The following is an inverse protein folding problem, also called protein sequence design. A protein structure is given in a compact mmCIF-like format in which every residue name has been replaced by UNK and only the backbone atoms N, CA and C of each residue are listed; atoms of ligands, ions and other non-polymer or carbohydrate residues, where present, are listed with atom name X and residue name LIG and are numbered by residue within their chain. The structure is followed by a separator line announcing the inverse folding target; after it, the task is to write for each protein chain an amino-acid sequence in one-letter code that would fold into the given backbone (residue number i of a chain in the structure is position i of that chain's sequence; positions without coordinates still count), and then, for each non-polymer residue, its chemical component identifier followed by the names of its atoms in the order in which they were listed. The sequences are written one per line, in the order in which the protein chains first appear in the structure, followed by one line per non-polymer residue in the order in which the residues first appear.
data_IF_150619389244
#
_entry.id   IF_150619389244
#
_cell.length_a   1.000
_cell.length_b   1.000
_cell.length_c   1.000
_cell.angle_alpha   90.00
_cell.angle_beta   90.00
_cell.angle_gamma   90.00
#
_symmetry.space_group_name_H-M   'P 1'
#
loop_
_entity.id
_entity.type
_entity.pdbx_description
1 polymer ?
#
# COMPACT_ATOMS: atom_id res chain seq x y z
N UNK A 1 5.54 -16.05 -18.60
CA UNK A 1 4.44 -15.31 -17.56
C UNK A 1 3.60 -14.28 -17.40
N UNK A 2 2.54 -14.02 -17.40
CA UNK A 2 2.24 -12.66 -16.77
C UNK A 2 2.83 -12.43 -15.29
N UNK A 3 3.38 -10.81 -15.35
CA UNK A 3 4.29 -10.43 -14.30
C UNK A 3 3.31 -8.98 -13.67
N UNK A 4 2.52 -9.59 -12.72
CA UNK A 4 1.49 -8.27 -11.97
C UNK A 4 2.47 -8.13 -10.74
N UNK A 5 1.82 -6.59 -10.33
CA UNK A 5 2.53 -6.76 -8.84
C UNK A 5 0.96 -6.79 -7.92
N UNK A 6 0.65 -6.84 -6.59
CA UNK A 6 -0.40 -6.51 -5.69
C UNK A 6 0.05 -5.43 -4.29
N UNK A 7 -0.14 -3.81 -5.05
CA UNK A 7 0.23 -2.71 -4.30
C UNK A 7 -0.86 -3.03 -2.80
N UNK A 8 -1.03 -3.68 -2.49
CA UNK A 8 -1.86 -3.67 -0.78
C UNK A 8 -2.53 -4.74 -0.64
N UNK A 9 -1.89 -5.38 0.72
CA UNK A 9 -2.79 -6.60 1.08
C UNK A 9 -1.92 -6.73 2.40
N UNK A 10 -2.85 -7.52 3.53
CA UNK A 10 -2.28 -7.83 4.91
C UNK A 10 -2.15 -9.30 4.97
N UNK A 11 -0.77 -9.90 4.39
CA UNK A 11 -0.41 -10.44 4.85
C UNK A 11 0.10 -11.17 6.13
N UNK A 12 -0.11 -10.17 6.81
CA UNK A 12 0.36 -10.03 8.57
C UNK A 12 -1.05 -10.83 8.99
N UNK A 13 -2.03 -10.55 8.72
CA UNK A 13 -3.59 -11.12 9.34
C UNK A 13 -3.59 -12.37 9.93
N UNK A 14 -4.26 -12.51 10.81
CA UNK A 14 -4.56 -13.44 11.32
C UNK A 14 -5.24 -14.95 10.83
N UNK A 15 -5.70 -14.47 9.71
CA UNK A 15 -6.44 -15.46 8.98
C UNK A 15 -5.25 -15.98 7.42
N UNK A 16 -4.24 -15.73 7.63
CA UNK A 16 -2.89 -15.85 6.90
C UNK A 16 -2.37 -17.42 7.93
N UNK A 17 -2.82 -17.30 9.35
CA UNK A 17 -1.97 -17.69 10.27
C UNK A 17 -1.44 -19.43 10.10
N UNK A 18 -2.17 -19.79 9.23
CA UNK A 18 -2.20 -21.53 8.96
C UNK A 18 -1.51 -21.66 7.65
N UNK A 19 -1.88 -21.11 6.50
CA UNK A 19 -1.28 -21.06 5.17
C UNK A 19 -0.14 -20.15 4.71
N UNK A 20 0.15 -19.06 5.52
CA UNK A 20 0.92 -17.72 5.32
C UNK A 20 1.92 -18.40 4.43
N UNK A 21 2.80 -19.24 4.56
CA UNK A 21 4.06 -19.56 3.79
C UNK A 21 3.90 -20.22 2.51
N UNK A 22 2.58 -21.08 2.49
CA UNK A 22 2.22 -21.84 1.42
C UNK A 22 1.67 -20.85 0.47
N UNK A 23 1.05 -19.67 1.04
CA UNK A 23 0.19 -18.75 0.13
C UNK A 23 1.30 -17.68 -0.33
N UNK A 24 2.68 -17.71 0.05
CA UNK A 24 3.70 -16.76 -0.04
C UNK A 24 3.92 -17.27 -1.33
N UNK A 25 4.15 -18.90 -0.94
CA UNK A 25 4.92 -19.47 -2.09
C UNK A 25 4.47 -19.60 -3.85
N UNK A 26 3.04 -19.49 -3.44
CA UNK A 26 1.83 -19.56 -4.63
C UNK A 26 1.96 -18.14 -4.98
N UNK A 27 2.15 -17.21 -4.42
CA UNK A 27 2.27 -15.44 -4.70
C UNK A 27 3.40 -15.50 -5.70
N UNK A 28 4.82 -15.75 -6.05
CA UNK A 28 6.18 -16.12 -5.97
C UNK A 28 5.92 -16.72 -7.73
N UNK A 29 5.40 -17.91 -7.05
CA UNK A 29 5.55 -19.12 -8.31
C UNK A 29 4.20 -18.48 -9.67
N UNK A 30 3.27 -17.46 -9.27
CA UNK A 30 2.30 -17.42 -10.20
C UNK A 30 2.63 -15.80 -10.72
N UNK A 31 3.27 -15.52 -10.57
CA UNK A 31 4.21 -14.61 -11.40
C UNK A 31 3.89 -12.94 -11.01
N UNK A 32 3.58 -12.84 -9.57
CA UNK A 32 3.74 -11.67 -8.50
C UNK A 32 5.10 -11.40 -8.03
N UNK A 33 6.06 -10.08 -9.14
CA UNK A 33 6.59 -9.59 -8.75
C UNK A 33 7.27 -8.95 -7.75
N UNK A 34 6.65 -8.03 -7.28
CA UNK A 34 6.53 -7.45 -6.59
C UNK A 34 5.04 -7.06 -5.15
N UNK A 35 5.18 -7.18 -4.62
CA UNK A 35 4.14 -7.43 -3.70
C UNK A 35 4.74 -6.24 -2.38
N UNK A 36 3.27 -5.65 -1.95
CA UNK A 36 3.22 -5.03 -0.71
C UNK A 36 2.41 -5.24 0.47
N UNK A 37 2.68 -5.80 1.81
CA UNK A 37 2.15 -5.91 2.69
C UNK A 37 1.87 -4.75 3.63
N UNK A 38 0.62 -4.59 4.24
CA UNK A 38 0.27 -2.86 4.21
C UNK A 38 0.31 -3.21 6.35
N UNK A 39 1.07 -2.66 6.81
CA UNK A 39 0.89 -2.34 8.22
C UNK A 39 -0.24 -1.27 8.51
N UNK A 40 -1.07 -1.50 9.43
CA UNK A 40 -2.12 -0.80 9.89
C UNK A 40 -2.34 -0.22 11.33
N UNK A 41 -1.25 -1.30 12.55
CA UNK A 41 -0.78 -0.65 13.36
C UNK A 41 0.53 -1.38 13.92
N UNK A 42 0.88 -0.58 15.13
CA UNK A 42 2.82 -0.27 15.12
C UNK A 42 2.94 -2.36 15.10
N UNK A 43 1.78 -3.34 15.74
CA UNK A 43 2.17 -5.00 15.77
C UNK A 43 2.21 -4.92 14.35
N UNK A 44 1.04 -5.03 13.83
CA UNK A 44 1.01 -5.26 12.21
C UNK A 44 1.98 -4.28 11.53
N UNK A 45 2.80 -3.42 11.36
CA UNK A 45 3.77 -2.96 11.02
C UNK A 45 5.09 -3.83 11.30
N UNK A 46 5.94 -4.53 12.36
CA UNK A 46 6.87 -4.99 12.46
C UNK A 46 5.99 -6.01 12.28
N UNK A 47 5.25 -6.84 11.80
CA UNK A 47 4.95 -8.09 11.74
C UNK A 47 5.49 -7.74 10.06
N UNK A 48 4.39 -7.29 9.02
CA UNK A 48 4.94 -6.52 7.71
C UNK A 48 6.49 -6.72 7.07
N UNK A 49 7.09 -5.78 8.40
CA UNK A 49 8.40 -5.39 7.81
C UNK A 49 9.10 -7.02 8.27
N UNK A 50 9.02 -7.74 9.09
CA UNK A 50 9.49 -9.01 9.15
C UNK A 50 9.23 -9.56 8.18
N UNK A 51 8.04 -9.84 7.37
CA UNK A 51 7.76 -10.29 6.06
C UNK A 51 8.46 -10.18 4.82
N UNK A 52 8.83 -8.30 4.80
CA UNK A 52 9.55 -7.89 3.74
C UNK A 52 10.93 -8.24 3.87
N UNK A 53 11.75 -8.40 5.03
CA UNK A 53 12.70 -8.93 5.19
C UNK A 53 13.28 -10.30 5.35
N UNK A 54 12.35 -11.11 5.11
CA UNK A 54 12.49 -12.82 4.57
C UNK A 54 12.27 -13.02 3.44
N UNK A 55 11.80 -12.04 2.46
CA UNK A 55 10.94 -12.52 0.93
C UNK A 55 11.51 -10.82 0.52
N UNK A 56 12.57 -11.24 -1.06
CA UNK A 56 13.22 -10.20 -1.72
C UNK A 56 11.77 -9.53 -2.27
N UNK A 57 10.63 -10.60 -2.87
CA UNK A 57 9.69 -9.52 -3.33
C UNK A 57 8.51 -8.93 -2.73
N UNK A 58 8.77 -8.97 -1.32
CA UNK A 58 7.71 -8.48 -0.13
C UNK A 58 8.51 -7.15 0.42
N UNK A 59 7.56 -5.87 0.41
CA UNK A 59 7.96 -5.06 0.91
C UNK A 59 6.87 -4.63 1.83
N UNK A 60 7.53 -3.34 2.54
CA UNK A 60 6.19 -3.05 3.63
C UNK A 60 6.03 -2.25 3.74
N UNK A 61 4.31 -1.26 4.03
CA UNK A 61 4.19 -0.02 4.52
C UNK A 61 4.04 0.23 6.02
N UNK A 62 4.35 1.24 6.90
CA UNK A 62 3.99 1.09 7.87
C UNK A 62 3.12 2.39 8.61
N UNK A 63 2.13 2.22 9.44
CA UNK A 63 1.36 3.22 9.69
C UNK A 63 -0.16 2.72 10.68
N UNK A 64 -0.46 3.77 11.31
CA UNK A 64 -2.00 3.43 12.04
C UNK A 64 -2.80 4.18 11.36
N UNK A 65 -3.79 2.62 11.15
CA UNK A 65 -5.05 3.24 10.02
C UNK A 65 -6.12 3.81 11.01
N UNK A 66 -6.62 4.35 10.01
CA UNK A 66 -8.54 5.13 11.24
C UNK A 66 -9.06 3.79 11.97
N UNK A 67 -9.28 2.91 11.90
CA UNK A 67 -9.82 1.76 12.61
C UNK A 67 -9.40 1.26 13.56
N UNK A 68 -7.81 1.12 13.66
CA UNK A 68 -6.66 1.15 15.03
C UNK A 68 -6.29 1.88 15.70
N UNK A 69 -6.73 3.44 15.91
CA UNK A 69 -6.42 4.25 16.64
C UNK A 69 -6.79 4.08 17.94
N UNK A 70 -5.69 3.35 18.61
CA UNK A 70 -5.99 3.33 20.59
C UNK A 70 -7.21 4.50 21.26
N UNK A 71 -7.84 4.66 22.06
CA UNK A 71 -8.51 5.27 22.35
C UNK A 71 -7.78 6.48 23.70
N UNK A 72 -6.88 5.71 23.73
CA UNK A 72 -5.57 6.51 24.87
C UNK A 72 -4.81 7.05 23.87
N UNK A 73 -4.66 8.60 23.98
CA UNK A 73 -4.39 9.24 23.07
C UNK A 73 -2.63 9.54 23.29
N UNK A 74 -2.14 8.72 24.50
CA UNK A 74 -0.49 9.16 25.15
C UNK A 74 0.01 7.50 24.54
N UNK A 75 -1.01 6.92 24.30
CA UNK A 75 -0.32 5.62 23.84
C UNK A 75 -0.52 5.74 21.90
N UNK A 76 -1.04 6.27 21.39
CA UNK A 76 -1.44 6.42 20.18
C UNK A 76 -0.15 7.74 19.31
N UNK A 77 0.44 8.60 20.72
CA UNK A 77 1.22 9.42 20.15
C UNK A 77 2.86 8.38 19.91
N UNK A 78 2.68 7.52 21.17
CA UNK A 78 3.67 6.36 21.46
C UNK A 78 3.65 5.53 20.52
N UNK A 79 3.00 5.26 19.79
CA UNK A 79 3.29 4.61 18.62
C UNK A 79 3.38 4.88 16.98
N UNK A 80 2.84 5.88 17.25
CA UNK A 80 3.69 6.62 16.21
C UNK A 80 5.19 7.33 16.51
N UNK A 81 5.38 7.63 17.68
CA UNK A 81 7.41 7.86 17.50
C UNK A 81 7.84 5.90 17.10
N UNK A 82 7.23 5.14 17.64
CA UNK A 82 7.75 3.73 17.21
C UNK A 82 7.75 3.42 16.23
N UNK A 83 7.00 3.40 14.88
CA UNK A 83 6.41 3.63 14.04
C UNK A 83 7.69 4.31 13.27
N UNK A 84 8.30 5.72 14.06
CA UNK A 84 9.29 6.56 13.17
C UNK A 84 10.90 5.78 13.55
N UNK A 85 10.91 5.41 14.74
CA UNK A 85 11.67 4.57 15.11
C UNK A 85 11.94 3.09 14.41
N UNK A 86 10.87 2.49 14.03
CA UNK A 86 11.08 1.63 13.23
C UNK A 86 11.76 1.67 11.63
N UNK A 87 11.35 2.63 11.25
CA UNK A 87 11.86 3.13 9.58
C UNK A 87 12.96 3.11 9.73
N UNK A 88 13.44 4.02 10.80
CA UNK A 88 15.26 5.07 10.77
C UNK A 88 15.82 3.38 11.12
N UNK A 89 15.64 3.04 12.15
CA UNK A 89 16.33 1.29 12.81
C UNK A 89 16.64 1.02 10.78
N UNK A 90 15.80 0.60 10.67
CA UNK A 90 15.59 -0.08 9.02
C UNK A 90 16.20 -0.06 8.27
N UNK A 91 16.67 1.66 7.96
CA UNK A 91 17.63 2.11 7.48
C UNK A 91 18.71 2.36 7.62
N UNK A 92 19.07 2.71 8.95
CA UNK A 92 20.47 2.47 9.33
C UNK A 92 21.05 1.11 9.12
N UNK A 93 20.14 0.08 9.27
CA UNK A 93 21.05 -1.39 9.03
C UNK A 93 21.41 -1.10 7.70
N UNK A 94 20.61 -0.86 6.88
CA UNK A 94 21.06 -1.20 5.55
C UNK A 94 22.12 -0.48 4.65
N UNK A 95 22.51 0.90 5.60
CA UNK A 95 23.00 1.62 5.58
C UNK A 95 24.43 0.91 6.20
N UNK A 96 25.15 0.42 6.72
CA UNK A 96 25.83 -0.32 7.83
C UNK A 96 26.18 -1.04 7.18
N UNK A 97 25.43 -2.35 6.25
CA UNK A 97 25.95 -3.40 5.64
C UNK A 97 26.26 -2.67 4.68
N UNK A 98 26.28 -1.63 4.06
CA UNK A 98 27.14 -1.39 2.71
C UNK A 98 28.45 -0.62 2.79
N UNK A 99 28.73 -0.33 4.05
CA UNK A 99 29.74 0.46 4.68
C UNK A 99 30.72 -0.61 5.13
N UNK A 100 30.20 -1.85 5.58
CA UNK A 100 31.21 -2.63 5.90
C UNK A 100 31.77 -3.49 4.90
N UNK A 101 31.08 -3.93 3.44
CA UNK A 101 31.57 -3.90 2.26
C UNK A 101 32.41 -3.61 1.67
N UNK A 102 32.33 -2.11 2.26
CA UNK A 102 33.43 -1.57 1.29
C UNK A 102 34.93 -1.70 1.99
N UNK A 103 35.35 -1.88 3.00
CA UNK A 103 36.75 -2.11 3.54
C UNK A 103 37.33 -3.75 3.01
N UNK A 104 36.67 -4.49 2.52
CA UNK A 104 37.24 -5.94 2.27
C UNK A 104 37.66 -6.10 0.55
N UNK A 105 39.03 -5.64 0.51
CA UNK A 105 39.75 -5.82 -0.88
C UNK A 105 39.59 -7.09 -0.90
N UNK A 106 39.03 -8.23 -0.77
CA UNK A 106 38.98 -9.53 -1.40
C UNK A 106 37.59 -10.04 -1.99
N UNK A 107 37.65 -9.97 -3.14
CA UNK A 107 36.83 -10.79 -4.32
C UNK A 107 35.68 -10.03 -5.32
N UNK A 108 36.63 -10.22 -6.25
CA UNK A 108 35.59 -9.49 -7.51
C UNK A 108 34.31 -10.84 -7.80
N UNK A 109 34.13 -11.49 -7.09
CA UNK A 109 32.94 -12.11 -7.19
C UNK A 109 31.38 -11.32 -6.70
N UNK A 110 31.51 -10.72 -5.61
CA UNK A 110 30.31 -10.01 -4.72
C UNK A 110 29.68 -8.53 -5.13
N UNK A 111 30.03 -7.94 -6.04
CA UNK A 111 30.30 -7.03 -6.67
C UNK A 111 28.55 -7.25 -7.10
N UNK A 112 27.78 -7.71 -7.80
CA UNK A 112 26.56 -7.81 -7.65
C UNK A 112 25.62 -7.80 -6.50
N UNK A 113 26.03 -7.79 -5.24
CA UNK A 113 25.10 -6.94 -4.09
C UNK A 113 24.63 -5.52 -4.45
N UNK A 114 23.41 -5.76 -5.42
CA UNK A 114 22.62 -4.43 -5.67
C UNK A 114 22.79 -2.98 -4.07
N UNK A 115 22.71 -2.29 -3.89
CA UNK A 115 22.57 -1.45 -2.89
C UNK A 115 21.10 -1.87 -2.38
N UNK A 116 21.03 -2.63 -1.05
CA UNK A 116 19.97 -3.36 -0.30
C UNK A 116 18.81 -2.19 0.15
N UNK A 117 17.99 -1.86 -0.90
CA UNK A 117 16.86 -0.84 -0.44
C UNK A 117 16.11 -0.87 0.45
N UNK A 118 15.96 0.12 0.66
CA UNK A 118 14.93 -0.03 2.29
C UNK A 118 13.79 -0.59 1.78
N UNK A 119 13.12 -1.93 2.53
CA UNK A 119 12.31 -2.84 2.68
C UNK A 119 10.70 -2.05 3.00
N UNK A 120 10.89 -0.75 3.82
CA UNK A 120 9.75 -0.14 4.13
C UNK A 120 9.53 1.28 2.88
N UNK A 121 8.62 0.85 2.31
CA UNK A 121 8.56 1.71 0.84
C UNK A 121 7.72 2.96 1.03
N UNK A 122 6.87 3.38 2.40
CA UNK A 122 5.48 3.77 2.41
C UNK A 122 5.52 4.12 3.67
N UNK A 123 4.74 4.97 4.67
CA UNK A 123 4.05 5.50 5.85
C UNK A 123 2.33 5.09 5.13
N UNK A 124 1.56 4.14 5.93
CA UNK A 124 0.49 3.38 5.77
C UNK A 124 0.42 2.15 6.27
N UNK A 125 -0.66 2.10 6.64
CA UNK A 125 -2.30 2.36 6.02
C UNK A 125 -2.86 3.48 6.83
N UNK A 126 -2.87 5.17 6.65
CA UNK A 126 -3.21 5.98 6.92
C UNK A 126 -4.46 6.70 6.39
N UNK A 127 -5.26 7.58 7.11
CA UNK A 127 -5.94 8.61 6.55
C UNK A 127 -7.68 8.61 7.96
N UNK A 128 -8.92 8.12 6.78
CA UNK A 128 -9.78 8.49 7.41
C UNK A 128 -11.00 7.32 7.32
N UNK A 129 -11.84 6.53 7.91
CA UNK A 129 -12.96 6.21 8.12
C UNK A 129 -14.09 6.19 8.89
N UNK A 130 -15.25 7.18 8.37
CA UNK A 130 -16.75 7.73 8.72
C UNK A 130 -17.39 6.60 8.54
N UNK A 131 -17.46 5.30 7.79
CA UNK A 131 -18.05 4.14 8.05
C UNK A 131 -18.24 3.32 9.10
N UNK A 132 -17.03 3.06 9.77
CA UNK A 132 -17.16 2.51 10.96
C UNK A 132 -17.13 3.48 12.47
N UNK A 133 -16.36 4.93 12.22
CA UNK A 133 -16.21 5.56 13.34
C UNK A 133 -17.65 6.32 13.51
N UNK A 134 -18.24 6.50 14.10
CA UNK A 134 -19.68 7.50 14.07
C UNK A 134 -19.35 8.68 15.23
N UNK A 135 -18.63 8.39 16.28
CA UNK A 135 -18.03 9.77 17.16
C UNK A 135 -17.47 10.43 16.70
N UNK A 136 -17.42 11.84 16.68
CA UNK A 136 -16.70 13.18 16.41
C UNK A 136 -15.94 13.65 17.67
N UNK A 137 -15.32 13.06 18.22
CA UNK A 137 -14.61 12.72 18.74
C UNK A 137 -13.32 12.00 18.24
N UNK A 138 -13.80 10.88 17.93
CA UNK A 138 -12.54 9.88 17.27
C UNK A 138 -12.71 10.20 16.05
N UNK A 139 -13.19 11.19 15.66
CA UNK A 139 -13.24 11.09 13.78
C UNK A 139 -12.20 12.34 13.97
N UNK A 140 -12.30 13.54 14.98
CA UNK A 140 -11.20 14.78 15.15
C UNK A 140 -9.76 13.80 15.51
N UNK A 141 -9.85 12.57 15.83
CA UNK A 141 -8.59 12.26 16.50
C UNK A 141 -7.93 11.13 15.44
N UNK A 142 -8.74 10.84 14.55
CA UNK A 142 -8.54 10.27 12.69
C UNK A 142 -8.12 11.80 12.20
N UNK A 143 -8.29 12.76 11.82
CA UNK A 143 -8.35 14.05 11.30
C UNK A 143 -6.68 14.48 12.20
N UNK A 144 -6.42 14.60 13.78
CA UNK A 144 -5.14 14.57 13.70
C UNK A 144 -4.13 13.66 13.46
N UNK A 145 -4.48 12.23 13.98
CA UNK A 145 -3.64 11.32 13.76
C UNK A 145 -2.67 11.57 12.14
N UNK A 146 -3.76 11.68 11.24
CA UNK A 146 -3.78 11.26 9.42
C UNK A 146 -2.89 12.51 9.13
N UNK A 147 -2.54 13.85 10.18
CA UNK A 147 -2.04 14.86 9.73
C UNK A 147 -0.41 14.45 10.39
N UNK A 148 -0.20 13.79 11.61
CA UNK A 148 0.55 13.99 12.05
C UNK A 148 1.67 12.64 11.02
N UNK A 149 0.54 12.00 10.97
CA UNK A 149 1.36 10.67 9.81
C UNK A 149 1.84 11.02 8.68
N UNK A 150 1.29 11.96 8.07
CA UNK A 150 1.67 13.19 6.37
C UNK A 150 2.77 13.69 6.79
N UNK A 151 3.18 14.26 8.22
CA UNK A 151 4.32 15.13 8.76
C UNK A 151 5.21 13.97 8.66
N UNK A 152 5.11 12.63 9.65
CA UNK A 152 6.08 11.84 9.78
C UNK A 152 6.77 11.34 7.99
N UNK A 153 5.63 11.21 7.35
CA UNK A 153 6.19 10.89 5.67
C UNK A 153 7.08 11.75 5.24
N UNK A 154 6.75 13.15 5.49
CA UNK A 154 7.57 14.13 5.36
C UNK A 154 9.04 14.20 5.69
N UNK A 155 9.05 14.17 6.74
CA UNK A 155 10.25 13.86 7.36
C UNK A 155 11.03 12.82 6.90
N UNK A 156 10.29 11.73 6.82
CA UNK A 156 10.69 10.31 6.48
C UNK A 156 10.92 10.08 4.60
N UNK A 157 10.65 11.15 4.16
CA UNK A 157 11.25 11.27 2.53
C UNK A 157 10.41 9.79 2.28
N UNK A 158 9.19 9.64 2.40
CA UNK A 158 8.25 8.25 2.21
C UNK A 158 7.32 8.87 1.31
N UNK A 159 6.34 8.30 0.31
CA UNK A 159 5.16 8.63 0.32
C UNK A 159 4.15 7.98 1.47
N UNK A 160 2.97 7.93 1.22
CA UNK A 160 1.70 7.34 1.63
C UNK A 160 0.89 6.86 1.01
N UNK A 161 0.29 5.66 1.50
CA UNK A 161 -0.75 4.81 1.54
C UNK A 161 -2.06 5.66 2.50
N UNK A 162 -2.77 5.74 1.58
CA UNK A 162 -4.21 6.45 1.70
C UNK A 162 -5.33 5.34 2.30
N UNK A 163 -6.15 5.51 3.52
CA UNK A 163 -7.35 4.88 3.27
C UNK A 163 -8.28 5.87 3.12
N UNK A 164 -9.52 5.89 2.87
CA UNK A 164 -10.58 7.05 2.96
C UNK A 164 -11.81 6.18 2.82
N UNK A 165 -12.91 6.26 3.21
CA UNK A 165 -14.12 5.80 3.87
C UNK A 165 -15.48 6.57 4.17
N UNK A 166 -16.10 6.72 3.52
CA UNK A 166 -17.37 7.91 3.70
C UNK A 166 -16.96 9.06 4.30
N UNK A 167 -15.47 9.58 3.76
CA UNK A 167 -14.37 10.67 4.13
C UNK A 167 -13.76 11.78 3.22
N UNK A 168 -14.46 11.74 2.28
CA UNK A 168 -13.68 12.16 0.85
C UNK A 168 -13.37 13.65 1.08
N UNK A 169 -14.26 14.13 1.68
CA UNK A 169 -14.04 15.84 1.42
C UNK A 169 -12.86 16.13 2.55
N UNK A 170 -12.96 15.25 4.12
CA UNK A 170 -12.31 15.61 5.12
C UNK A 170 -10.40 15.14 4.83
N UNK A 171 -10.89 13.94 3.87
CA UNK A 171 -9.38 13.38 3.24
C UNK A 171 -9.24 14.58 2.50
N UNK A 172 -9.71 14.89 1.48
CA UNK A 172 -9.03 16.14 0.25
C UNK A 172 -8.70 17.14 0.70
N UNK A 173 -9.50 17.62 1.59
CA UNK A 173 -9.04 19.01 2.74
C UNK A 173 -7.68 18.70 3.52
N UNK A 174 -7.67 17.97 3.99
CA UNK A 174 -6.64 18.04 4.96
C UNK A 174 -5.31 17.42 3.67
N UNK A 175 -5.46 16.96 2.61
CA UNK A 175 -4.49 16.74 1.31
C UNK A 175 -3.59 17.95 0.85
N UNK A 176 -5.03 19.09 0.75
CA UNK A 176 -4.65 20.43 0.28
C UNK A 176 -4.51 21.45 1.26
N UNK A 177 -4.53 20.78 2.36
CA UNK A 177 -4.39 21.96 3.52
C UNK A 177 -2.54 21.57 4.11
N UNK A 178 -1.99 20.08 4.07
CA UNK A 178 -0.66 19.40 4.47
C UNK A 178 -0.40 18.50 2.94
N UNK A 179 0.91 19.81 2.50
CA UNK A 179 1.48 19.15 1.48
C UNK A 179 1.93 17.70 1.69
N UNK A 180 1.89 16.68 1.22
CA UNK A 180 2.62 15.55 1.27
C UNK A 180 3.27 15.71 -0.14
N UNK A 181 4.99 15.53 -0.03
CA UNK A 181 6.62 15.63 -0.79
C UNK A 181 6.24 14.29 -1.42
N UNK A 182 6.21 13.14 -1.02
CA UNK A 182 6.87 11.99 -2.12
C UNK A 182 5.27 11.92 -2.36
N UNK A 183 4.03 12.41 -2.53
CA UNK A 183 2.87 12.36 -2.86
C UNK A 183 2.59 10.71 -2.29
N UNK A 184 1.56 9.57 -2.99
CA UNK A 184 1.26 8.59 -2.47
C UNK A 184 0.01 7.83 -3.73
N UNK A 185 -0.60 7.30 -2.56
CA UNK A 185 -1.72 6.28 -3.63
C UNK A 185 -2.85 6.09 -2.50
N UNK A 186 -4.11 6.82 -3.34
CA UNK A 186 -5.41 5.84 -2.20
C UNK A 186 -5.29 4.93 -3.02
N UNK A 187 -5.08 3.86 -1.94
CA UNK A 187 -5.87 2.30 -2.06
C UNK A 187 -6.64 2.18 -1.90
N UNK A 188 -7.32 0.96 -2.17
CA UNK A 188 -9.11 0.77 -2.46
C UNK A 188 -10.14 1.90 -2.51
N UNK A 189 -9.15 2.58 -3.61
CA UNK A 189 -9.74 3.66 -4.27
C UNK A 189 -11.30 3.55 -4.20
N UNK A 190 -12.37 4.34 -3.42
CA UNK A 190 -13.48 4.34 -3.64
C UNK A 190 -14.12 4.92 -4.83
N UNK A 191 -15.16 3.82 -5.55
CA UNK A 191 -15.19 4.90 -6.68
C UNK A 191 -16.21 5.83 -6.82
N UNK A 192 -16.32 6.78 -6.44
CA UNK A 192 -16.20 8.47 -6.50
C UNK A 192 -15.13 9.49 -7.47
N UNK A 193 -15.98 10.35 -8.42
CA UNK A 193 -15.61 10.92 -9.72
C UNK A 193 -14.77 12.23 -8.97
N UNK A 194 -15.33 12.55 -7.93
CA UNK A 194 -14.89 13.81 -6.97
C UNK A 194 -12.93 13.37 -6.90
N UNK A 195 -12.87 12.38 -5.62
CA UNK A 195 -12.10 11.76 -5.14
C UNK A 195 -11.19 11.49 -6.14
N UNK A 196 -11.18 10.83 -7.19
CA UNK A 196 -10.17 10.61 -8.49
C UNK A 196 -9.79 11.79 -9.06
N UNK A 197 -10.62 12.61 -9.15
CA UNK A 197 -10.15 14.20 -9.94
C UNK A 197 -9.06 14.56 -9.29
N UNK A 198 -10.03 14.69 -7.63
CA UNK A 198 -9.16 15.86 -7.31
C UNK A 198 -7.16 15.25 -6.32
N UNK A 199 -7.96 14.03 -6.48
CA UNK A 199 -6.59 13.05 -6.11
C UNK A 199 -5.43 13.32 -7.25
N UNK A 200 -6.07 13.08 -8.44
CA UNK A 200 -5.01 13.27 -9.11
C UNK A 200 -4.16 14.61 -9.54
N UNK A 201 -5.26 15.55 -9.12
CA UNK A 201 -5.03 16.87 -9.44
C UNK A 201 -3.66 17.12 -8.09
N UNK A 202 -3.66 16.48 -7.42
CA UNK A 202 -2.50 17.03 -6.04
C UNK A 202 -1.94 15.93 -6.51
N UNK A 203 -1.62 15.07 -7.12
CA UNK A 203 -0.14 14.27 -8.12
C UNK A 203 -0.04 12.74 -7.30
N UNK A 204 -1.42 12.44 -6.84
CA UNK A 204 -1.68 10.70 -6.45
C UNK A 204 -2.15 9.55 -7.55
N UNK A 205 -1.27 8.63 -7.37
CA UNK A 205 -1.78 7.22 -7.87
C UNK A 205 -3.17 7.08 -7.14
N UNK A 206 -4.19 6.21 -7.94
CA UNK A 206 -5.37 5.43 -8.08
C UNK A 206 -4.97 4.16 -7.79
N UNK A 207 -5.24 3.54 -6.85
CA UNK A 207 -4.91 1.71 -6.81
C UNK A 207 -6.58 1.45 -6.56
N UNK A 208 -6.96 0.01 -7.20
CA UNK A 208 -8.03 -0.09 -7.76
C UNK A 208 -8.07 -1.63 -7.25
N UNK A 209 -9.04 -2.63 -6.25
CA UNK A 209 -8.95 -3.38 -5.88
C UNK A 209 -10.10 -4.27 -5.66
N UNK A 210 -10.87 -5.18 -5.19
CA UNK A 210 -11.91 -6.27 -5.80
C UNK A 210 -13.04 -5.74 -6.14
N UNK A 211 -13.47 -4.75 -6.02
CA UNK A 211 -14.98 -3.80 -5.57
C UNK A 211 -15.16 -3.38 -6.68
N UNK A 212 -14.50 -3.04 -7.94
CA UNK A 212 -13.95 -3.10 -9.64
C UNK A 212 -14.80 -4.09 -10.35
N UNK A 213 -14.43 -5.45 -9.82
CA UNK A 213 -15.10 -6.48 -10.47
C UNK A 213 -16.88 -7.12 -9.75
N UNK A 214 -17.08 -6.15 -8.95
CA UNK A 214 -18.68 -6.81 -8.37
C UNK A 214 -19.85 -6.30 -9.07
N UNK A 215 -21.16 -7.38 -9.27
CA UNK A 215 -21.99 -6.97 -9.72
C UNK A 215 -22.63 -5.98 -9.86
N UNK A 216 -22.61 -5.11 -8.86
CA UNK A 216 -23.35 -3.76 -8.29
C UNK A 216 -22.19 -3.02 -8.44
N UNK A 217 -21.09 -2.90 -9.14
CA UNK A 217 -20.31 -1.49 -9.38
C UNK A 217 -20.39 -1.18 -10.72
N UNK A 218 -21.53 -0.26 -10.91
CA UNK A 218 -21.91 -0.30 -12.39
C UNK A 218 -21.25 0.82 -12.65
N UNK A 219 -20.34 2.09 -12.00
CA UNK A 219 -19.63 2.53 -12.58
C UNK A 219 -18.07 2.58 -12.91
N UNK A 220 -17.80 1.39 -12.27
CA UNK A 220 -16.20 1.21 -12.19
C UNK A 220 -15.31 1.12 -13.50
N UNK A 221 -16.19 1.14 -14.93
CA UNK A 221 -15.58 1.08 -15.56
C UNK A 221 -15.28 2.92 -16.62
N UNK A 222 -16.28 3.81 -15.91
CA UNK A 222 -16.06 5.43 -15.88
C UNK A 222 -14.88 5.54 -15.25
N UNK A 223 -14.83 5.51 -14.05
CA UNK A 223 -14.03 5.30 -12.78
C UNK A 223 -12.59 4.91 -13.38
N UNK A 224 -12.21 3.91 -13.86
CA UNK A 224 -11.36 3.29 -14.67
C UNK A 224 -10.70 4.16 -15.55
N UNK A 225 -11.45 4.52 -16.21
CA UNK A 225 -10.81 5.07 -17.53
C UNK A 225 -10.81 7.01 -17.12
N UNK A 226 -11.12 7.83 -16.29
CA UNK A 226 -11.25 8.57 -15.35
C UNK A 226 -9.45 8.88 -15.25
N UNK A 227 -8.68 7.62 -14.90
CA UNK A 227 -7.59 7.32 -14.62
C UNK A 227 -6.46 7.34 -15.30
N UNK A 228 -5.51 8.36 -15.63
CA UNK A 228 -4.50 8.17 -16.56
C UNK A 228 -3.97 6.89 -16.44
N UNK A 229 -3.37 5.92 -17.17
CA UNK A 229 -2.37 4.64 -17.19
C UNK A 229 -1.26 4.97 -16.64
N UNK A 230 -0.22 6.25 -16.48
CA UNK A 230 1.40 6.49 -15.76
C UNK A 230 0.64 7.03 -13.87
N UNK A 231 -1.11 6.59 -13.55
CA UNK A 231 -1.37 7.05 -11.86
C UNK A 231 -2.30 6.02 -11.82
N UNK A 232 -2.42 4.31 -12.58
CA UNK A 232 -3.42 3.14 -11.94
C UNK A 232 -2.26 2.48 -11.07
N UNK A 233 -2.74 2.10 -10.39
CA UNK A 233 -2.14 0.43 -9.35
C UNK A 233 -3.31 -0.60 -9.27
N UNK A 234 -2.77 -1.72 -8.80
CA UNK A 234 -3.83 -2.83 -8.67
C UNK A 234 -3.20 -3.75 -7.56
N UNK A 235 -4.31 -3.54 -6.55
CA UNK A 235 -3.97 -4.82 -5.83
C UNK A 235 -5.13 -5.94 -5.39
N UNK A 236 -5.43 -6.48 -3.54
CA UNK A 236 -6.32 -7.62 -3.38
C UNK A 236 -6.90 -6.82 -2.64
N UNK A 237 -6.07 -5.91 -1.52
CA UNK A 237 -6.75 -6.00 0.00
C UNK A 237 -7.07 -7.34 0.30
N UNK A 238 -6.31 -7.87 0.01
CA UNK A 238 -6.63 -9.45 0.29
C UNK A 238 -6.08 -9.56 2.82
N UNK A 239 -6.55 -10.55 3.19
CA UNK A 239 -7.76 -11.13 3.05
C UNK A 239 -9.17 -10.74 2.59
N UNK A 240 -9.16 -9.75 2.35
CA UNK A 240 -10.41 -9.06 2.15
C UNK A 240 -10.91 -8.69 0.51
N UNK A 241 -12.10 -8.52 0.75
CA UNK A 241 -12.61 -7.71 -0.94
C UNK A 241 -12.41 -8.86 -1.98
N UNK A 242 -12.41 -10.24 -1.82
CA UNK A 242 -12.12 -10.85 -2.54
C UNK A 242 -13.18 -10.91 -3.91
N UNK A 243 -12.24 -10.75 -5.56
CA UNK A 243 -13.19 -10.15 -6.61
C UNK A 243 -14.25 -11.29 -7.37
N UNK A 244 -14.93 -10.95 -8.17
CA UNK A 244 -15.34 -12.14 -8.98
C UNK A 244 -14.40 -12.22 -9.59
N UNK A 245 -14.67 -13.76 -10.14
CA UNK A 245 -15.36 -14.62 -9.67
C UNK A 245 -15.57 -15.53 -8.57
N UNK A 246 -14.99 -15.15 -7.35
CA UNK A 246 -14.47 -15.52 -6.11
C UNK A 246 -14.96 -15.01 -4.73
N UNK A 247 -15.90 -14.28 -4.94
CA UNK A 247 -16.25 -13.30 -4.20
C UNK A 247 -16.93 -14.22 -2.95
N UNK A 248 -17.14 -13.97 -1.86
CA UNK A 248 -17.51 -14.69 -0.64
C UNK A 248 -16.55 -15.34 -0.17
N UNK A 249 -15.46 -15.90 -0.31
CA UNK A 249 -14.20 -16.46 0.07
C UNK A 249 -13.12 -15.79 1.16
N UNK A 250 -12.28 -15.76 1.47
CA UNK A 250 -11.18 -15.38 1.75
C UNK A 250 -10.49 -15.05 0.27
N UNK A 251 -9.84 -14.25 0.35
CA UNK A 251 -9.14 -13.10 -0.66
C UNK A 251 -7.62 -13.67 -0.57
N UNK A 252 -7.61 -13.67 -1.80
CA UNK A 252 -5.71 -14.43 -1.89
C UNK A 252 -5.08 -13.56 -2.87
N UNK A 253 -3.59 -13.21 -2.66
CA UNK A 253 -2.75 -12.09 -3.47
C UNK A 253 -3.14 -12.54 -4.92
N UNK A 254 -3.09 -13.56 -5.55
CA UNK A 254 -2.92 -13.93 -6.85
C UNK A 254 -4.25 -13.77 -7.80
N UNK A 255 -5.34 -13.51 -6.55
CA UNK A 255 -6.39 -12.83 -7.52
C UNK A 255 -6.81 -11.32 -7.69
N UNK A 256 -5.71 -10.48 -7.65
CA UNK A 256 -5.16 -9.55 -8.29
C UNK A 256 -5.20 -9.63 -9.83
N UNK A 257 -4.80 -10.93 -10.48
CA UNK A 257 -5.08 -10.87 -11.74
C UNK A 257 -6.58 -10.68 -12.28
N UNK A 258 -7.72 -10.18 -11.81
CA UNK A 258 -8.93 -10.01 -12.09
C UNK A 258 -9.08 -8.79 -11.92
N UNK A 259 -8.39 -8.15 -11.15
CA UNK A 259 -8.33 -7.04 -10.86
C UNK A 259 -7.80 -6.21 -12.15
N UNK A 260 -6.57 -6.99 -12.77
CA UNK A 260 -5.74 -6.15 -13.84
C UNK A 260 -6.86 -6.59 -15.39
N UNK A 261 -7.15 -7.78 -15.01
CA UNK A 261 -8.12 -8.08 -16.31
C UNK A 261 -9.28 -6.97 -16.50
N UNK A 262 -9.91 -6.78 -15.33
CA UNK A 262 -11.33 -5.97 -15.20
C UNK A 262 -10.83 -4.61 -15.96
N UNK A 263 -9.77 -4.03 -15.41
CA UNK A 263 -8.85 -2.55 -15.90
C UNK A 263 -8.54 -3.09 -17.69
N UNK A 264 -7.82 -4.41 -17.91
CA UNK A 264 -7.40 -4.20 -19.75
C UNK A 264 -8.55 -4.19 -20.20
N UNK A 265 -10.16 -4.96 -20.02
CA UNK A 265 -11.32 -4.93 -20.30
C UNK A 265 -12.22 -3.20 -20.25
N UNK A 266 -12.05 -2.65 -19.37
CA UNK A 266 -12.61 -1.21 -19.47
C UNK A 266 -11.51 -0.18 -19.71
N UNK A 267 -10.53 -0.57 -20.47
CA UNK A 267 -9.35 0.79 -20.93
C UNK A 267 -9.26 -0.02 -22.20
N UNK A 268 -9.71 -1.11 -22.95
CA UNK A 268 -9.56 -1.81 -23.79
C UNK A 268 -7.97 -2.45 -24.61
N UNK A 269 -7.16 -2.44 -23.62
CA UNK A 269 -5.60 -2.98 -23.81
C UNK A 269 -5.62 -4.16 -23.38
N UNK A 270 -4.32 -4.84 -23.33
CA UNK A 270 -4.49 -5.94 -23.42
C UNK A 270 -3.76 -6.59 -21.67
N UNK A 271 -4.02 -7.29 -20.81
CA UNK A 271 -3.80 -7.73 -19.46
C UNK A 271 -2.37 -7.78 -19.19
N UNK A 272 -1.16 -7.72 -20.19
CA UNK A 272 0.30 -7.57 -20.36
C UNK A 272 0.64 -6.25 -20.39
N UNK A 273 -0.29 -5.04 -20.95
CA UNK A 273 -0.14 -4.06 -20.95
C UNK A 273 -0.61 -3.17 -19.29
N UNK A 274 -1.72 -3.84 -19.18
CA UNK A 274 -1.52 -3.73 -17.46
C UNK A 274 -1.00 -3.78 -16.23
N UNK A 275 -0.39 -4.56 -16.49
CA UNK A 275 0.93 -5.55 -15.66
C UNK A 275 1.77 -4.92 -15.64
N UNK A 276 2.52 -4.44 -16.78
CA UNK A 276 3.34 -3.24 -17.38
C UNK A 276 3.53 -1.89 -16.91
N UNK A 277 2.24 -1.19 -17.29
CA UNK A 277 1.69 0.20 -16.99
C UNK A 277 2.09 0.22 -15.04
N UNK A 278 1.37 -1.23 -14.70
CA UNK A 278 0.87 -0.95 -12.82
C UNK A 278 2.58 -1.20 -12.72
N UNK A 279 3.49 -2.09 -12.99
CA UNK A 279 4.78 -2.35 -12.61
C UNK A 279 5.63 -1.18 -12.53
N UNK A 280 5.47 -0.42 -13.83
CA UNK A 280 6.14 0.91 -14.05
C UNK A 280 5.62 2.09 -12.87
N UNK A 281 4.45 2.27 -12.72
CA UNK A 281 3.50 3.31 -11.91
C UNK A 281 4.26 2.63 -10.20
N UNK A 282 4.33 1.55 -9.70
CA UNK A 282 5.03 0.71 -8.51
C UNK A 282 5.92 1.13 -8.13
N UNK A 283 6.62 0.84 -9.68
CA UNK A 283 7.92 1.55 -9.48
C UNK A 283 8.64 3.24 -9.08
N UNK A 284 7.90 3.81 -9.94
CA UNK A 284 7.94 5.47 -9.31
C UNK A 284 6.91 6.09 -8.66
N UNK A 285 6.93 5.68 -7.78
CA UNK A 285 5.69 5.53 -6.28
C UNK A 285 6.67 5.29 -5.29
N UNK A 286 6.95 3.68 -5.31
CA UNK A 286 7.62 3.41 -3.99
C UNK A 286 9.30 2.90 -4.13
N UNK A 287 9.72 3.39 -5.34
CA UNK A 287 11.23 2.61 -6.03
C UNK A 287 11.62 1.74 -6.12
N UNK A 288 10.76 0.52 -6.23
CA UNK A 288 10.90 -0.79 -6.09
C UNK A 288 10.50 -1.76 -7.67
#
# INVERSE_FOLDING_TARGET
MLELIDSHAHLDDEKFDSDREEIISKIKNDGIKNFITAGYSLESSKKAVKLAEKYDFIYATCGISPNDIPQDEESLWKQIDEIENLVETHRNINQMDINENQDNTVNKELQNQENKKSKIVAIGEIGLDYYWEKDEQMRELQRETFVKQIQLANKLELPIVIHTRDAIMDTLEILKQNSVNKKGVFHCCPQNRELIKEGLKLGFYISFAGLITFKNSKNADEMINLVPNDRILIETDSPYLAPEPVRGTRNDPRNVRFIAQKIANAKNISIEEVANMTMQNMKNIFGI
#
